data_IF_406120623251
#
_entry.id   IF_406120623251
#
_cell.length_a   1.000
_cell.length_b   1.000
_cell.length_c   1.000
_cell.angle_alpha   90.00
_cell.angle_beta   90.00
_cell.angle_gamma   90.00
#
_symmetry.space_group_name_H-M   'P 1'
#
loop_
_entity.id
_entity.type
_entity.pdbx_description
1 polymer ?
#
# COMPACT_ATOMS: atom_id res chain seq x y z
N UNK A 1 36.80 15.12 27.27
CA UNK A 1 36.32 14.07 27.82
C UNK A 1 37.26 12.84 27.10
N UNK A 2 38.20 12.02 27.90
CA UNK A 2 38.53 11.10 27.63
C UNK A 2 38.07 9.87 27.46
N UNK A 3 37.53 9.43 26.09
CA UNK A 3 36.82 8.41 25.25
C UNK A 3 37.92 7.02 25.97
N UNK A 4 38.85 6.95 25.91
CA UNK A 4 40.05 6.15 26.05
C UNK A 4 39.60 5.11 27.48
N UNK A 5 39.45 5.62 28.96
CA UNK A 5 38.77 5.13 29.96
C UNK A 5 37.78 4.74 29.93
N UNK A 6 36.73 5.07 28.92
CA UNK A 6 35.75 4.51 29.04
C UNK A 6 35.51 3.24 28.39
N UNK A 7 35.99 3.55 27.10
CA UNK A 7 35.98 2.29 25.78
C UNK A 7 36.51 0.96 26.97
N UNK A 8 37.87 1.05 27.81
CA UNK A 8 38.36 -0.02 28.43
C UNK A 8 37.11 -0.60 29.07
N UNK A 9 36.58 0.74 30.07
CA UNK A 9 35.41 -0.15 31.63
C UNK A 9 34.24 -0.81 30.66
N UNK A 10 34.18 -0.40 29.39
CA UNK A 10 32.91 -1.38 28.62
C UNK A 10 33.49 -2.65 28.29
N UNK A 11 34.62 -3.01 28.08
CA UNK A 11 35.22 -4.00 27.65
C UNK A 11 35.50 -4.85 29.07
N UNK A 12 35.32 -4.43 30.40
CA UNK A 12 35.16 -5.15 31.62
C UNK A 12 34.15 -5.62 31.95
N UNK A 13 33.12 -4.99 31.29
CA UNK A 13 31.35 -5.68 31.33
C UNK A 13 30.64 -6.14 30.25
N UNK A 14 32.07 -7.07 29.50
CA UNK A 14 31.52 -7.54 28.11
C UNK A 14 29.95 -8.08 27.99
N UNK A 15 29.32 -8.97 28.89
CA UNK A 15 28.09 -9.51 28.56
C UNK A 15 27.01 -8.46 28.52
N UNK A 16 26.56 -7.84 29.59
CA UNK A 16 26.17 -6.49 29.66
C UNK A 16 25.84 -5.51 28.14
N UNK A 17 26.92 -5.50 27.91
CA UNK A 17 27.37 -4.49 26.66
C UNK A 17 26.73 -5.07 25.43
N UNK A 18 27.38 -6.87 25.40
CA UNK A 18 27.10 -7.04 24.15
C UNK A 18 25.62 -7.39 24.43
N UNK A 19 24.61 -7.51 25.05
CA UNK A 19 23.68 -7.88 25.27
C UNK A 19 22.27 -6.08 24.53
N UNK A 20 22.99 -5.39 25.08
CA UNK A 20 22.22 -4.21 24.01
C UNK A 20 22.68 -3.74 23.11
N UNK A 21 24.28 -4.41 22.92
CA UNK A 21 24.50 -4.04 21.19
C UNK A 21 23.95 -5.05 20.12
N UNK A 22 23.64 -6.04 20.95
CA UNK A 22 22.74 -6.75 20.26
C UNK A 22 21.31 -6.58 20.41
N UNK A 23 20.87 -6.24 20.89
CA UNK A 23 19.03 -5.54 20.98
C UNK A 23 19.03 -4.23 20.44
N UNK A 24 19.65 -3.76 20.16
CA UNK A 24 20.04 -2.13 19.56
C UNK A 24 20.12 -2.72 18.28
N UNK A 25 20.99 -3.78 17.77
CA UNK A 25 21.45 -4.08 16.28
C UNK A 25 19.62 -4.46 15.50
N UNK A 26 19.11 -5.51 16.54
CA UNK A 26 17.99 -6.77 15.88
C UNK A 26 17.27 -5.37 15.84
N UNK A 27 16.71 -4.76 16.52
CA UNK A 27 15.82 -3.05 16.72
C UNK A 27 15.80 -2.67 15.59
N UNK A 28 17.06 -1.96 15.10
CA UNK A 28 17.47 -1.62 14.10
C UNK A 28 17.38 -2.24 12.71
N UNK A 29 17.60 -3.29 12.91
CA UNK A 29 17.34 -4.28 11.62
C UNK A 29 16.02 -4.45 11.22
N UNK A 30 15.22 -4.62 12.30
CA UNK A 30 13.77 -4.76 12.21
C UNK A 30 13.20 -3.46 11.89
N UNK A 31 13.10 -2.33 12.87
CA UNK A 31 12.34 -1.38 12.33
C UNK A 31 12.66 -0.41 10.93
N UNK A 32 14.23 -0.66 10.42
CA UNK A 32 14.22 0.13 9.60
C UNK A 32 13.22 -0.72 8.34
N UNK A 33 13.36 -2.07 8.32
CA UNK A 33 12.01 -2.81 7.32
C UNK A 33 11.15 -2.33 7.52
N UNK A 34 11.02 -2.66 8.45
CA UNK A 34 9.28 -2.53 9.18
C UNK A 34 8.83 -0.94 8.87
N UNK A 35 9.69 -0.29 8.79
CA UNK A 35 9.35 1.53 8.37
C UNK A 35 9.26 1.22 7.14
N UNK A 36 9.95 0.77 6.26
CA UNK A 36 9.89 0.60 5.03
C UNK A 36 8.71 -0.07 4.41
N UNK A 37 8.28 -1.07 4.59
CA UNK A 37 6.98 -2.21 4.46
C UNK A 37 6.22 -1.27 4.85
N UNK A 38 5.96 -0.21 5.96
CA UNK A 38 4.46 0.87 6.41
C UNK A 38 4.46 1.89 5.40
N UNK A 39 5.99 2.49 4.97
CA UNK A 39 5.53 4.07 4.02
C UNK A 39 5.06 3.47 2.76
N UNK A 40 5.39 1.76 2.01
CA UNK A 40 4.94 1.22 0.74
C UNK A 40 3.37 1.20 1.07
N UNK A 41 3.31 0.34 2.01
CA UNK A 41 1.92 0.56 2.16
C UNK A 41 1.03 1.26 2.03
N UNK A 42 1.41 2.49 3.39
CA UNK A 42 0.45 3.88 3.19
C UNK A 42 0.89 4.95 1.68
N UNK A 43 1.63 4.28 1.00
CA UNK A 43 1.97 4.76 -0.37
C UNK A 43 0.79 4.40 -1.42
N UNK A 44 0.84 2.55 -1.14
CA UNK A 44 -0.89 2.36 -2.06
C UNK A 44 -1.82 2.68 -1.27
N UNK A 45 -1.98 2.68 0.15
CA UNK A 45 -3.55 3.48 0.36
C UNK A 45 -3.76 4.85 -0.39
N UNK A 46 -2.73 5.75 -0.31
CA UNK A 46 -3.22 7.08 -1.03
C UNK A 46 -3.12 6.75 -2.33
N UNK A 47 -2.83 6.26 -3.42
CA UNK A 47 -3.03 6.06 -5.04
C UNK A 47 -4.54 6.35 -5.46
N UNK A 48 -5.16 7.13 -6.13
CA UNK A 48 -6.08 7.57 -6.61
C UNK A 48 -6.27 6.48 -7.23
N UNK A 49 -7.34 5.95 -7.48
CA UNK A 49 -8.06 4.96 -8.63
C UNK A 49 -8.03 5.39 -10.27
N UNK A 50 -8.42 6.56 -10.44
CA UNK A 50 -8.93 6.69 -11.43
C UNK A 50 -10.11 7.61 -11.28
N UNK A 51 -10.90 6.70 -10.53
CA UNK A 51 -12.64 6.90 -10.19
C UNK A 51 -12.89 8.19 -9.45
N UNK A 52 -13.91 8.62 -10.00
CA UNK A 52 -14.39 9.92 -8.87
C UNK A 52 -15.18 9.18 -8.16
N UNK A 53 -14.81 8.62 -6.72
CA UNK A 53 -15.26 7.68 -5.95
C UNK A 53 -16.39 8.31 -5.07
N UNK A 54 -16.52 9.40 -4.67
CA UNK A 54 -17.72 9.99 -4.06
C UNK A 54 -19.33 9.20 -4.21
N UNK A 55 -19.24 9.55 -5.18
CA UNK A 55 -20.86 8.88 -5.76
C UNK A 55 -20.99 7.82 -6.38
N UNK A 56 -20.08 6.96 -6.28
CA UNK A 56 -20.03 5.95 -7.32
C UNK A 56 -20.68 4.38 -6.48
N UNK A 57 -21.38 3.63 -6.79
CA UNK A 57 -22.03 2.36 -6.09
C UNK A 57 -21.78 1.13 -7.42
N UNK A 58 -21.17 -0.17 -6.79
CA UNK A 58 -20.70 -0.90 -7.13
C UNK A 58 -22.06 -2.29 -7.25
N UNK A 59 -22.31 -2.78 -7.86
CA UNK A 59 -23.77 -3.91 -7.67
C UNK A 59 -23.19 -5.08 -8.55
N UNK A 60 -22.92 -6.00 -8.13
CA UNK A 60 -22.70 -7.25 -8.70
C UNK A 60 -23.95 -8.43 -8.92
N UNK A 61 -24.20 -8.57 -10.14
CA UNK A 61 -25.49 -9.50 -10.19
C UNK A 61 -25.36 -10.78 -10.75
N UNK A 62 -25.70 -11.71 -10.85
CA UNK A 62 -25.44 -13.14 -11.33
C UNK A 62 -27.18 -13.62 -11.70
N UNK A 63 -27.47 -13.68 -13.10
CA UNK A 63 -28.18 -14.66 -13.18
C UNK A 63 -28.74 -16.02 -12.71
N UNK A 64 -29.95 -16.32 -12.78
CA UNK A 64 -29.82 -17.90 -12.59
C UNK A 64 -30.54 -18.25 -13.59
N UNK A 65 -30.49 -19.73 -13.71
CA UNK A 65 -31.49 -20.56 -14.99
C UNK A 65 -30.57 -20.64 -15.98
N UNK A 66 -29.05 -20.33 -15.99
CA UNK A 66 -28.71 -20.86 -17.54
C UNK A 66 -28.70 -19.90 -18.47
N UNK A 67 -29.21 -18.47 -18.72
CA UNK A 67 -29.67 -17.91 -19.94
C UNK A 67 -28.67 -17.89 -20.67
N UNK A 68 -29.46 -17.80 -22.24
CA UNK A 68 -28.74 -17.80 -23.22
C UNK A 68 -28.22 -16.70 -23.75
N UNK A 69 -27.20 -16.23 -24.09
CA UNK A 69 -26.55 -14.82 -24.75
C UNK A 69 -27.37 -13.83 -25.29
N UNK A 70 -28.50 -14.48 -25.86
CA UNK A 70 -29.68 -13.22 -26.14
C UNK A 70 -30.54 -13.00 -24.97
N UNK A 71 -30.84 -13.87 -23.84
CA UNK A 71 -31.38 -13.64 -22.99
C UNK A 71 -30.78 -12.41 -22.02
N UNK A 72 -29.55 -12.65 -21.99
CA UNK A 72 -28.57 -11.83 -21.00
C UNK A 72 -28.29 -10.67 -21.54
N UNK A 73 -28.65 -10.26 -22.97
CA UNK A 73 -28.37 -9.56 -23.42
C UNK A 73 -29.74 -8.38 -23.34
N UNK A 74 -30.92 -9.05 -22.91
CA UNK A 74 -32.46 -8.34 -22.92
C UNK A 74 -32.53 -8.09 -21.14
N UNK A 75 -31.67 -9.37 -20.61
CA UNK A 75 -32.04 -9.06 -19.41
C UNK A 75 -31.15 -7.77 -19.27
N UNK A 76 -29.93 -7.52 -19.20
CA UNK A 76 -29.09 -6.54 -18.84
C UNK A 76 -29.49 -4.83 -19.49
N UNK A 77 -29.97 -5.13 -20.93
CA UNK A 77 -30.85 -3.98 -21.04
C UNK A 77 -31.71 -3.90 -20.55
N UNK A 78 -32.66 -4.62 -19.75
CA UNK A 78 -33.83 -4.23 -19.10
C UNK A 78 -33.15 -3.60 -17.63
N UNK A 79 -32.26 -4.40 -17.19
CA UNK A 79 -31.80 -3.83 -15.57
C UNK A 79 -31.12 -2.30 -16.02
N UNK A 80 -30.61 -2.02 -17.11
CA UNK A 80 -29.90 -1.20 -17.48
C UNK A 80 -30.82 -0.16 -17.76
N UNK A 81 -31.80 0.13 -18.30
CA UNK A 81 -33.28 0.78 -18.28
C UNK A 81 -33.80 1.09 -16.53
N UNK A 82 -34.02 0.31 -15.86
CA UNK A 82 -34.87 0.06 -14.92
C UNK A 82 -33.94 1.00 -13.90
N UNK A 83 -32.86 0.95 -13.62
CA UNK A 83 -31.71 1.40 -13.07
C UNK A 83 -31.53 3.03 -13.43
N UNK A 84 -31.59 3.22 -15.14
CA UNK A 84 -31.42 4.88 -15.51
C UNK A 84 -33.03 5.57 -14.62
N UNK A 85 -33.67 4.97 -14.86
CA UNK A 85 -35.20 5.35 -14.06
C UNK A 85 -35.03 5.61 -12.93
N UNK A 86 -34.69 5.33 -12.07
CA UNK A 86 -34.72 4.88 -10.32
C UNK A 86 -33.94 6.69 -9.93
N UNK A 87 -35.11 7.32 -9.28
CA UNK A 87 -34.54 8.36 -8.61
C UNK A 87 -32.93 8.70 -7.92
N UNK A 88 -32.33 9.58 -7.98
CA UNK A 88 -31.09 9.23 -7.38
C UNK A 88 -29.96 8.51 -7.98
N UNK A 89 -30.09 8.08 -9.27
CA UNK A 89 -29.06 7.64 -10.64
C UNK A 89 -28.94 9.09 -11.55
N UNK A 90 -27.48 9.13 -11.78
CA UNK A 90 -27.37 10.08 -12.97
C UNK A 90 -26.80 9.29 -14.20
N UNK A 91 -25.65 7.96 -13.94
CA UNK A 91 -25.56 7.22 -14.68
C UNK A 91 -25.18 6.00 -14.72
N UNK A 92 -25.35 4.68 -15.59
CA UNK A 92 -24.98 3.59 -14.77
C UNK A 92 -24.72 2.83 -16.18
N UNK A 93 -23.88 1.85 -16.34
CA UNK A 93 -22.85 0.61 -17.41
C UNK A 93 -23.25 -0.72 -16.86
N UNK A 94 -22.90 -1.51 -17.86
CA UNK A 94 -22.46 -2.49 -17.23
C UNK A 94 -20.77 -3.02 -17.98
N UNK A 95 -20.45 -3.49 -17.16
CA UNK A 95 -18.96 -4.17 -17.12
C UNK A 95 -18.64 -5.37 -16.46
N UNK A 96 -17.29 -6.24 -16.77
CA UNK A 96 -16.90 -7.56 -16.71
C UNK A 96 -16.13 -7.37 -15.33
N UNK A 97 -15.99 -6.06 -14.67
CA UNK A 97 -15.25 -5.76 -13.16
C UNK A 97 -14.60 -4.12 -13.41
N UNK A 98 -13.95 -3.59 -12.11
CA UNK A 98 -13.75 -2.49 -12.31
C UNK A 98 -12.68 -1.94 -11.23
N UNK A 99 -12.19 -0.90 -11.23
CA UNK A 99 -11.01 -0.99 -10.18
C UNK A 99 -10.59 -1.43 -9.16
N UNK A 100 -9.83 -1.83 -8.51
CA UNK A 100 -9.83 -2.19 -7.05
C UNK A 100 -10.73 -3.72 -6.66
N UNK A 101 -11.28 -3.83 -7.66
CA UNK A 101 -11.48 -5.53 -7.62
C UNK A 101 -10.86 -6.16 -7.21
N UNK A 102 -11.72 -7.72 -6.58
CA UNK A 102 -10.21 -8.62 -5.88
C UNK A 102 -9.63 -9.69 -7.61
N UNK A 103 -10.42 -9.22 -8.57
CA UNK A 103 -10.05 -9.96 -9.51
C UNK A 103 -10.45 -9.37 -11.18
N UNK A 104 -9.52 -9.86 -12.26
CA UNK A 104 -9.86 -9.13 -13.79
C UNK A 104 -9.12 -9.76 -14.70
N UNK A 105 -9.72 -9.22 -15.98
CA UNK A 105 -9.05 -9.51 -17.12
C UNK A 105 -7.48 -8.51 -17.50
N UNK A 106 -6.69 -9.85 -17.85
CA UNK A 106 -5.25 -9.00 -18.73
C UNK A 106 -5.08 -9.39 -19.97
N UNK A 107 -4.71 -8.64 -20.67
CA UNK A 107 -3.44 -9.35 -21.70
C UNK A 107 -2.55 -8.46 -21.70
N UNK A 108 -1.73 -9.14 -22.54
CA UNK A 108 -0.26 -8.62 -23.28
C UNK A 108 -0.66 -7.65 -24.25
N UNK A 109 0.31 -6.30 -24.34
CA UNK A 109 0.11 -5.48 -25.42
C UNK A 109 1.16 -5.59 -25.97
N UNK A 110 1.63 -6.03 -27.48
CA UNK A 110 2.25 -5.87 -28.26
C UNK A 110 2.08 -4.69 -29.69
N UNK A 111 3.26 -4.00 -30.12
CA UNK A 111 3.26 -3.41 -31.30
C UNK A 111 2.75 -3.81 -33.00
N UNK A 112 2.80 -5.53 -33.20
CA UNK A 112 2.09 -5.84 -33.62
C UNK A 112 2.19 -7.47 -33.70
N UNK A 113 1.63 -8.73 -34.25
CA UNK A 113 1.39 -9.70 -34.37
C UNK A 113 2.65 -10.71 -34.30
N UNK A 114 3.44 -10.28 -35.26
CA UNK A 114 5.02 -11.01 -35.14
C UNK A 114 5.63 -10.75 -33.49
N UNK A 115 5.37 -10.04 -33.25
CA UNK A 115 6.32 -9.52 -31.72
C UNK A 115 6.17 -11.04 -30.52
N UNK A 116 6.93 -11.80 -30.45
CA UNK A 116 7.37 -12.53 -29.72
C UNK A 116 6.73 -12.49 -28.54
N UNK A 117 7.51 -11.57 -27.53
CA UNK A 117 7.37 -11.15 -26.40
C UNK A 117 6.24 -9.83 -25.78
N UNK A 118 5.46 -9.55 -25.45
CA UNK A 118 4.46 -8.52 -25.18
C UNK A 118 5.63 -7.24 -24.68
N UNK A 119 5.29 -5.93 -25.00
CA UNK A 119 5.88 -4.81 -24.86
C UNK A 119 5.50 -4.22 -23.60
N UNK A 120 3.91 -4.48 -23.00
CA UNK A 120 3.48 -4.28 -21.86
C UNK A 120 2.55 -5.36 -20.94
N UNK A 121 1.65 -5.40 -20.09
CA UNK A 121 0.61 -6.35 -19.75
C UNK A 121 -0.31 -4.82 -19.94
N UNK A 122 -1.65 -5.15 -19.94
CA UNK A 122 -2.53 -4.08 -19.40
C UNK A 122 -3.72 -4.68 -19.17
N UNK A 123 -4.79 -4.38 -17.98
CA UNK A 123 -5.75 -4.79 -17.37
C UNK A 123 -7.16 -4.53 -18.63
N UNK A 124 -8.19 -5.11 -18.80
CA UNK A 124 -9.32 -5.09 -19.72
C UNK A 124 -10.36 -4.98 -19.00
N UNK A 125 -11.33 -3.74 -19.47
CA UNK A 125 -12.43 -2.99 -18.78
C UNK A 125 -13.20 -3.79 -20.40
N UNK A 126 -14.15 -3.68 -20.10
CA UNK A 126 -15.80 -4.15 -20.95
C UNK A 126 -15.92 -2.38 -20.57
N UNK A 127 -16.33 -1.72 -21.71
CA UNK A 127 -17.22 -0.34 -21.08
C UNK A 127 -18.06 -0.12 -22.57
N UNK A 128 -18.59 1.17 -21.86
CA UNK A 128 -19.85 1.62 -23.13
C UNK A 128 -19.52 3.35 -23.64
N UNK A 129 -20.17 4.11 -24.25
CA UNK A 129 -20.22 5.30 -23.72
C UNK A 129 -20.79 6.25 -22.51
N UNK A 130 -20.97 5.60 -21.79
CA UNK A 130 -21.18 6.00 -20.25
C UNK A 130 -20.22 6.22 -19.47
N UNK A 131 -19.26 4.96 -19.51
CA UNK A 131 -18.28 4.30 -19.04
C UNK A 131 -17.36 5.89 -18.22
N UNK A 132 -17.04 6.33 -19.25
CA UNK A 132 -16.27 7.93 -18.50
C UNK A 132 -16.97 8.43 -17.51
N UNK A 133 -18.38 8.47 -18.25
CA UNK A 133 -19.45 10.01 -17.02
C UNK A 133 -19.37 9.13 -15.75
N UNK A 134 -19.73 7.90 -15.80
CA UNK A 134 -19.97 7.26 -14.70
C UNK A 134 -19.25 7.08 -13.64
N UNK A 135 -17.71 6.67 -14.35
CA UNK A 135 -16.86 6.28 -13.32
C UNK A 135 -15.99 7.74 -12.87
N UNK A 136 -16.35 9.01 -13.80
CA UNK A 136 -15.62 10.17 -13.70
C UNK A 136 -14.34 10.55 -14.35
N UNK A 137 -13.90 9.09 -15.26
CA UNK A 137 -12.63 9.18 -15.78
C UNK A 137 -12.42 10.30 -16.75
N UNK A 138 -11.22 11.20 -16.74
CA UNK A 138 -11.06 12.65 -17.35
C UNK A 138 -10.17 11.88 -18.83
N UNK A 139 -11.17 12.08 -19.82
CA UNK A 139 -10.41 11.84 -21.47
C UNK A 139 -8.94 13.34 -21.45
N UNK A 140 -7.91 12.86 -21.81
CA UNK A 140 -6.47 13.16 -21.86
C UNK A 140 -6.93 13.69 -23.41
N UNK A 141 -7.31 12.55 -24.44
CA UNK A 141 -6.83 13.09 -25.08
C UNK A 141 -7.60 12.13 -26.68
N UNK A 142 -8.42 12.66 -27.80
CA UNK A 142 -9.36 11.49 -28.60
C UNK A 142 -10.62 12.05 -28.47
N UNK A 143 -11.06 10.65 -28.09
CA UNK A 143 -12.48 10.63 -28.00
C UNK A 143 -13.24 9.49 -27.26
N UNK A 144 -14.03 9.52 -26.63
CA UNK A 144 -14.96 8.32 -25.92
C UNK A 144 -15.55 7.43 -27.12
N UNK A 145 -16.30 6.42 -26.69
CA UNK A 145 -17.11 5.33 -27.56
C UNK A 145 -18.18 5.55 -28.06
N UNK A 146 -18.59 5.50 -29.27
CA UNK A 146 -20.15 5.97 -29.63
C UNK A 146 -21.12 4.43 -29.03
N UNK A 147 -22.35 4.63 -29.41
CA UNK A 147 -23.27 3.49 -28.93
C UNK A 147 -23.51 2.51 -30.19
N UNK A 148 -22.73 3.04 -31.36
CA UNK A 148 -22.77 2.25 -32.64
C UNK A 148 -21.51 1.32 -32.63
N UNK A 149 -20.29 1.97 -31.72
CA UNK A 149 -18.76 0.87 -31.53
C UNK A 149 -19.13 -0.11 -30.64
N UNK A 150 -20.21 -0.65 -30.29
CA UNK A 150 -20.57 -1.08 -28.72
C UNK A 150 -20.80 -2.65 -29.39
N UNK A 151 -20.35 -3.19 -29.20
CA UNK A 151 -20.73 -4.99 -29.71
C UNK A 151 -20.27 -5.66 -28.52
N UNK A 152 -21.07 -7.01 -28.39
CA UNK A 152 -21.50 -7.86 -27.61
C UNK A 152 -20.21 -9.23 -27.55
N UNK A 153 -20.15 -9.76 -26.74
CA UNK A 153 -19.22 -10.92 -26.46
C UNK A 153 -19.94 -11.82 -25.83
N UNK A 154 -19.72 -13.11 -26.02
CA UNK A 154 -19.96 -14.00 -25.15
C UNK A 154 -18.91 -14.98 -24.21
N UNK A 155 -18.79 -15.30 -23.61
CA UNK A 155 -18.00 -15.86 -22.49
C UNK A 155 -16.61 -16.97 -23.71
N UNK A 156 -17.04 -17.66 -24.28
CA UNK A 156 -16.11 -18.17 -25.29
C UNK A 156 -15.39 -17.41 -26.47
N UNK A 157 -16.50 -16.18 -27.07
CA UNK A 157 -15.79 -15.42 -28.20
C UNK A 157 -14.43 -14.80 -27.95
N UNK A 158 -13.49 -14.51 -28.81
CA UNK A 158 -12.47 -14.26 -28.92
C UNK A 158 -12.53 -12.48 -28.71
N UNK A 159 -11.75 -11.76 -27.62
CA UNK A 159 -11.69 -10.57 -27.86
C UNK A 159 -11.16 -9.91 -28.89
N UNK A 160 -12.23 -9.02 -29.90
CA UNK A 160 -11.42 -8.93 -30.93
C UNK A 160 -11.72 -7.17 -31.36
N UNK A 161 -11.31 -6.07 -30.81
CA UNK A 161 -11.78 -4.49 -30.84
C UNK A 161 -11.38 -3.99 -31.39
N UNK A 162 -12.08 -3.22 -32.18
CA UNK A 162 -11.62 -2.60 -33.40
C UNK A 162 -11.07 -0.99 -32.61
N UNK A 163 -11.57 -0.67 -31.72
CA UNK A 163 -11.44 0.65 -31.30
C UNK A 163 -11.01 0.63 -29.92
N UNK A 164 -10.07 1.20 -29.05
CA UNK A 164 -9.86 1.10 -27.77
C UNK A 164 -9.85 2.48 -26.93
N UNK A 165 -10.18 2.46 -25.71
CA UNK A 165 -9.31 3.47 -25.05
C UNK A 165 -8.06 3.10 -24.11
N UNK A 166 -6.91 3.50 -23.69
CA UNK A 166 -6.05 2.88 -22.72
C UNK A 166 -5.58 4.11 -21.99
N UNK A 167 -5.40 4.24 -21.07
CA UNK A 167 -4.53 4.76 -19.71
C UNK A 167 -3.43 5.27 -20.09
N UNK A 168 -3.00 7.02 -19.96
CA UNK A 168 -2.07 7.55 -20.05
C UNK A 168 -1.11 7.11 -19.61
N UNK A 169 -0.43 6.53 -18.42
CA UNK A 169 0.58 5.27 -18.09
C UNK A 169 0.94 4.52 -19.54
N UNK A 170 -0.33 3.65 -20.21
CA UNK A 170 -0.08 2.53 -20.86
C UNK A 170 0.25 3.42 -22.23
N UNK A 171 -0.48 4.42 -22.87
CA UNK A 171 0.09 4.83 -23.68
C UNK A 171 1.32 5.94 -23.78
N UNK A 172 2.00 6.48 -22.70
CA UNK A 172 3.39 7.26 -22.46
C UNK A 172 4.27 6.02 -22.45
N UNK A 173 4.30 4.52 -21.89
CA UNK A 173 5.00 4.01 -21.95
C UNK A 173 5.48 3.19 -23.56
N UNK A 174 4.01 3.14 -24.15
CA UNK A 174 4.08 2.46 -25.42
C UNK A 174 4.87 3.54 -26.70
N UNK A 175 4.24 4.60 -26.28
CA UNK A 175 4.79 5.72 -27.08
C UNK A 175 5.37 7.01 -26.60
N UNK A 176 6.40 6.94 -26.60
CA UNK A 176 7.12 8.03 -25.34
C UNK A 176 7.26 9.05 -26.21
N UNK A 177 6.88 9.39 -27.30
CA UNK A 177 6.67 10.59 -28.29
C UNK A 177 5.53 11.44 -28.05
N UNK A 178 4.04 11.06 -26.86
CA UNK A 178 3.14 11.63 -26.87
C UNK A 178 2.32 11.40 -27.59
N UNK A 179 2.22 10.70 -28.88
CA UNK A 179 1.20 10.55 -29.95
C UNK A 179 0.54 8.91 -29.91
N UNK A 180 -0.46 8.79 -28.75
CA UNK A 180 -0.89 7.32 -29.13
C UNK A 180 -2.30 7.13 -29.62
N UNK A 181 -3.06 8.38 -30.00
CA UNK A 181 -4.11 8.20 -30.49
C UNK A 181 -4.24 8.27 -32.16
N UNK A 182 -4.85 7.27 -32.86
CA UNK A 182 -5.09 7.40 -33.88
C UNK A 182 -3.65 5.86 -34.31
N UNK A 183 -2.85 5.56 -33.32
CA UNK A 183 -1.64 4.47 -34.17
C UNK A 183 -2.22 2.91 -32.81
N UNK A 184 -1.71 2.25 -33.59
CA UNK A 184 -2.68 0.38 -33.75
C UNK A 184 -1.49 -0.17 -32.16
N UNK A 185 -2.26 -1.36 -31.77
CA UNK A 185 -1.79 -2.15 -30.43
C UNK A 185 -2.35 -3.09 -30.92
N UNK A 186 -2.00 -4.60 -31.21
CA UNK A 186 -2.23 -5.89 -30.54
C UNK A 186 -2.81 -6.40 -29.38
N UNK A 187 -3.97 -6.53 -28.67
CA UNK A 187 -4.35 -6.72 -27.10
C UNK A 187 -4.33 -8.31 -27.27
N UNK A 188 -3.36 -9.27 -26.26
CA UNK A 188 -3.57 -10.78 -26.78
C UNK A 188 -2.80 -10.88 -27.92
N UNK A 189 -3.75 -11.99 -28.78
CA UNK A 189 -3.36 -12.91 -29.99
C UNK A 189 -4.52 -11.79 -31.03
N UNK A 190 -5.31 -10.85 -30.49
CA UNK A 190 -6.40 -10.51 -31.59
C UNK A 190 -5.89 -9.23 -32.17
N UNK A 191 -6.45 -9.39 -33.62
CA UNK A 191 -6.37 -8.10 -34.49
C UNK A 191 -5.49 -6.59 -34.25
N UNK A 192 -4.90 -5.82 -35.01
CA UNK A 192 -4.59 -4.52 -34.42
C UNK A 192 -5.77 -4.00 -33.81
N UNK A 193 -6.16 -3.33 -32.81
CA UNK A 193 -6.58 -2.09 -32.37
C UNK A 193 -6.73 -0.98 -32.53
N UNK A 194 -7.17 -0.08 -33.00
CA UNK A 194 -7.46 1.48 -33.06
C UNK A 194 -7.31 2.40 -31.66
N UNK A 195 -6.35 3.09 -31.10
CA UNK A 195 -6.47 3.83 -29.71
C UNK A 195 -6.94 4.85 -30.66
N UNK A 196 -8.34 5.41 -29.81
CA UNK A 196 -9.21 6.31 -30.34
C UNK A 196 -9.06 7.42 -29.25
N UNK A 197 -8.76 7.25 -27.81
CA UNK A 197 -8.83 8.33 -26.98
C UNK A 197 -7.75 7.42 -25.77
N UNK A 198 -7.35 8.76 -25.01
CA UNK A 198 -6.34 8.64 -23.69
C UNK A 198 -7.33 8.45 -22.57
N UNK A 199 -7.22 8.10 -21.57
CA UNK A 199 -7.97 8.58 -20.28
C UNK A 199 -6.36 8.59 -19.33
N UNK A 200 -6.97 9.85 -18.25
CA UNK A 200 -5.24 9.81 -17.47
C UNK A 200 -5.02 8.77 -16.39
N UNK A 201 -6.13 8.23 -15.80
CA UNK A 201 -5.64 7.11 -14.95
C UNK A 201 -6.71 6.18 -15.05
N UNK A 202 -6.27 4.91 -14.59
CA UNK A 202 -7.24 3.94 -14.55
C UNK A 202 -6.61 2.90 -13.83
N UNK A 203 -6.82 2.55 -12.37
CA UNK A 203 -5.77 1.28 -11.85
C UNK A 203 -6.81 -0.01 -12.44
N UNK A 204 -5.76 -1.15 -11.84
CA UNK A 204 -5.86 -2.24 -12.44
C UNK A 204 -6.79 -2.63 -11.24
N UNK A 205 -7.25 -4.13 -10.97
CA UNK A 205 -7.57 -4.97 -10.09
C UNK A 205 -6.73 -5.19 -8.50
N UNK A 206 -6.75 -4.91 -7.76
CA UNK A 206 -6.43 -5.30 -6.37
C UNK A 206 -5.11 -6.54 -6.47
N UNK A 207 -5.72 -7.95 -7.03
CA UNK A 207 -4.71 -8.72 -6.99
C UNK A 207 -3.87 -9.21 -8.25
N UNK A 208 -3.60 -7.71 -8.77
CA UNK A 208 -2.14 -7.78 -9.66
C UNK A 208 -1.16 -7.23 -8.46
N UNK A 209 -0.46 -7.95 -8.38
CA UNK A 209 0.70 -7.91 -7.34
C UNK A 209 1.88 -7.02 -8.08
N UNK A 210 2.13 -7.13 -9.37
CA UNK A 210 2.82 -6.13 -10.45
C UNK A 210 2.86 -4.50 -10.52
N UNK A 211 3.36 -4.28 -9.98
CA UNK A 211 3.21 -2.56 -9.90
C UNK A 211 4.07 -1.99 -11.17
N UNK A 212 4.58 -3.04 -12.33
CA UNK A 212 5.40 -2.36 -13.43
C UNK A 212 4.03 -2.04 -14.17
N UNK A 213 2.74 -2.43 -14.14
CA UNK A 213 1.52 -2.30 -14.80
C UNK A 213 0.35 -2.10 -13.96
N UNK A 214 0.65 -1.64 -12.68
CA UNK A 214 -0.62 -1.19 -12.11
C UNK A 214 -1.74 -0.06 -12.77
N UNK A 215 -1.65 0.56 -13.26
CA UNK A 215 -1.84 2.13 -13.71
C UNK A 215 -2.37 1.99 -15.32
N UNK A 216 -1.69 0.70 -15.88
CA UNK A 216 -2.13 0.44 -17.21
C UNK A 216 -3.17 -0.59 -17.17
N UNK A 217 -4.29 0.53 -17.60
CA UNK A 217 -5.72 0.13 -18.24
C UNK A 217 -6.07 0.32 -19.72
N UNK A 218 -7.08 -0.88 -20.64
CA UNK A 218 -7.17 -0.63 -21.87
C UNK A 218 -8.94 -0.90 -21.15
N UNK A 219 -9.94 -0.04 -21.96
CA UNK A 219 -11.02 -0.07 -22.26
C UNK A 219 -11.63 -0.79 -23.21
N UNK A 220 -12.45 -1.75 -23.59
CA UNK A 220 -12.67 -2.32 -24.45
C UNK A 220 -14.32 -2.13 -24.93
N UNK A 221 -14.83 -1.61 -26.43
CA UNK A 221 -16.28 -1.43 -26.21
C UNK A 221 -17.27 -2.51 -26.85
N UNK A 222 -16.97 -3.25 -25.32
CA UNK A 222 -17.86 -4.38 -25.42
C UNK A 222 -18.90 -4.57 -24.29
N UNK A 223 -20.14 -5.24 -24.57
CA UNK A 223 -20.94 -6.01 -23.47
C UNK A 223 -20.66 -7.12 -23.25
N UNK A 224 -20.41 -7.74 -21.89
CA UNK A 224 -20.37 -9.26 -21.79
C UNK A 224 -21.17 -10.12 -21.45
N UNK A 225 -21.70 -10.98 -22.32
CA UNK A 225 -22.89 -11.66 -22.45
C UNK A 225 -22.92 -12.94 -21.28
N UNK A 226 -21.89 -13.08 -20.16
CA UNK A 226 -21.80 -13.74 -18.86
C UNK A 226 -23.44 -13.99 -17.87
N UNK A 227 -23.88 -15.19 -17.58
CA UNK A 227 -24.51 -15.27 -15.58
C UNK A 227 -24.25 -14.09 -15.18
N UNK A 228 -23.28 -13.82 -15.03
CA UNK A 228 -22.50 -12.54 -13.83
C UNK A 228 -22.31 -11.38 -15.00
N UNK A 229 -22.69 -10.21 -14.11
CA UNK A 229 -22.17 -8.96 -14.65
C UNK A 229 -22.38 -8.00 -13.45
N UNK A 230 -21.11 -7.08 -13.64
CA UNK A 230 -20.87 -5.61 -12.69
C UNK A 230 -21.72 -4.51 -13.36
N UNK A 231 -23.04 -3.59 -12.47
CA UNK A 231 -23.21 -2.40 -12.99
C UNK A 231 -22.48 -1.62 -12.14
N UNK A 232 -22.19 0.03 -12.56
CA UNK A 232 -21.43 0.85 -12.19
C UNK A 232 -22.55 1.92 -11.98
N UNK A 233 -22.67 2.34 -11.14
CA UNK A 233 -23.75 3.07 -10.80
C UNK A 233 -23.29 4.38 -10.15
N UNK A 234 -23.55 5.59 -10.81
CA UNK A 234 -23.15 6.67 -10.74
C UNK A 234 -24.50 7.59 -9.71
N UNK A 235 -24.41 7.37 -8.24
CA UNK A 235 -25.32 8.28 -7.88
C UNK A 235 -25.49 9.89 -7.99
N UNK A 236 -26.85 10.35 -7.84
CA UNK A 236 -26.35 11.93 -7.77
C UNK A 236 -25.84 12.28 -6.42
N UNK A 237 -25.12 13.62 -6.46
CA UNK A 237 -24.48 14.08 -5.65
C UNK A 237 -24.63 13.86 -4.00
N UNK A 238 -23.90 13.12 -2.87
CA UNK A 238 -24.35 12.69 -1.88
C UNK A 238 -25.44 11.87 -1.85
N UNK A 239 -25.82 10.87 -2.65
CA UNK A 239 -26.99 9.83 -2.30
C UNK A 239 -26.26 8.01 -2.38
N UNK A 240 -24.77 7.93 -2.76
CA UNK A 240 -24.50 6.97 -3.17
C UNK A 240 -24.60 5.33 -2.28
N UNK A 241 -25.00 5.97 -0.55
CA UNK A 241 -25.54 4.80 -0.07
C UNK A 241 -27.42 4.81 -0.07
N UNK A 242 -27.77 5.64 -0.59
CA UNK A 242 -29.12 5.48 -0.70
C UNK A 242 -29.43 4.43 -1.95
N UNK A 243 -28.56 4.92 -3.57
CA UNK A 243 -28.51 4.13 -4.19
C UNK A 243 -27.99 2.46 -4.21
N UNK A 244 -26.78 2.27 -3.68
CA UNK A 244 -26.46 0.95 -3.35
C UNK A 244 -27.50 0.23 -2.46
N UNK A 245 -28.92 0.58 -1.98
CA UNK A 245 -29.66 0.05 -1.27
C UNK A 245 -31.32 0.04 -1.94
N UNK A 246 -31.21 1.10 -2.66
CA UNK A 246 -32.57 1.20 -3.66
C UNK A 246 -32.57 0.45 -4.77
N UNK A 247 -31.26 0.29 -5.71
CA UNK A 247 -30.93 -0.46 -6.69
C UNK A 247 -31.22 -2.17 -6.98
N UNK A 248 -30.62 -2.72 -5.85
CA UNK A 248 -30.79 -3.83 -6.16
C UNK A 248 -32.51 -4.36 -5.30
N UNK A 249 -33.24 -3.75 -5.10
CA UNK A 249 -34.46 -3.82 -4.99
C UNK A 249 -35.66 -3.51 -6.34
N UNK A 250 -34.75 -2.57 -7.07
CA UNK A 250 -35.92 -2.37 -8.23
C UNK A 250 -35.69 -3.41 -8.89
N UNK A 251 -33.97 -3.93 -9.25
CA UNK A 251 -33.36 -5.07 -9.89
C UNK A 251 -33.96 -6.18 -9.41
N UNK A 252 -34.41 -7.44 -8.31
CA UNK A 252 -35.01 -7.73 -7.74
C UNK A 252 -36.93 -7.38 -8.28
N UNK A 253 -37.23 -6.59 -8.26
CA UNK A 253 -38.53 -6.35 -8.91
C UNK A 253 -38.96 -6.43 -10.32
N UNK A 254 -37.74 -5.91 -10.81
CA UNK A 254 -38.03 -6.06 -12.51
C UNK A 254 -37.32 -7.75 -12.61
N UNK A 255 -36.68 -8.35 -12.20
CA UNK A 255 -36.72 -9.54 -11.94
C UNK A 255 -36.25 -10.95 -11.07
N UNK A 256 -36.80 -11.51 -10.37
CA UNK A 256 -36.14 -12.11 -9.22
C UNK A 256 -35.47 -13.44 -9.05
N UNK A 257 -34.87 -13.56 -10.60
CA UNK A 257 -33.87 -14.67 -10.77
C UNK A 257 -32.87 -14.08 -10.92
N UNK A 258 -32.27 -14.05 -9.75
CA UNK A 258 -31.06 -13.32 -9.49
C UNK A 258 -30.12 -13.19 -8.52
N UNK A 259 -29.39 -13.63 -8.36
CA UNK A 259 -28.61 -13.25 -7.09
C UNK A 259 -27.79 -12.30 -6.97
N UNK A 260 -28.14 -11.51 -5.74
CA UNK A 260 -27.39 -10.27 -5.55
C UNK A 260 -27.39 -10.19 -3.84
N UNK A 261 -25.99 -10.50 -3.44
CA UNK A 261 -25.79 -11.00 -1.90
C UNK A 261 -25.49 -9.48 -1.10
N UNK A 262 -25.32 -9.43 -0.17
CA UNK A 262 -25.04 -7.96 0.85
C UNK A 262 -23.94 -7.90 0.49
N UNK A 263 -22.82 -8.72 0.29
CA UNK A 263 -21.36 -7.86 -0.01
C UNK A 263 -20.72 -7.73 -1.70
N UNK A 264 -22.10 -7.97 -2.33
CA UNK A 264 -22.13 -7.62 -3.66
C UNK A 264 -22.68 -6.27 -4.17
N UNK A 265 -23.34 -5.48 -3.03
CA UNK A 265 -23.63 -4.17 -3.26
C UNK A 265 -22.44 -3.26 -2.07
N UNK A 266 -21.38 -2.67 -3.30
CA UNK A 266 -20.72 -1.70 -2.09
C UNK A 266 -20.70 -0.30 -2.92
N UNK A 267 -20.70 1.08 -1.86
CA UNK A 267 -20.32 1.87 -2.37
C UNK A 267 -18.42 1.93 -2.61
N UNK A 268 -18.04 3.07 -3.71
CA UNK A 268 -16.63 2.80 -4.04
C UNK A 268 -15.60 2.88 -2.86
N UNK A 269 -16.22 3.99 -1.75
CA UNK A 269 -15.30 3.81 -0.18
C UNK A 269 -15.01 3.11 0.33
N UNK A 270 -16.14 1.69 0.25
CA UNK A 270 -16.49 0.74 0.52
C UNK A 270 -15.57 -0.40 -0.02
N UNK A 271 -15.42 -0.04 -1.53
CA UNK A 271 -14.64 -1.33 -2.21
C UNK A 271 -13.04 -0.66 -1.71
N UNK A 272 -12.89 0.34 -1.68
CA UNK A 272 -11.54 1.07 -1.21
C UNK A 272 -11.02 0.54 -0.11
N UNK A 273 -12.12 0.70 0.84
CA UNK A 273 -11.84 -0.06 2.05
C UNK A 273 -11.24 -1.56 2.27
N UNK A 274 -12.08 -2.85 1.19
CA UNK A 274 -12.36 -3.71 1.48
C UNK A 274 -10.58 -3.78 0.67
N UNK A 275 -10.67 -3.44 -0.20
CA UNK A 275 -8.83 -3.59 -1.15
C UNK A 275 -8.34 -3.58 -0.44
N UNK A 276 -7.83 -2.13 0.36
CA UNK A 276 -6.97 -2.18 0.78
C UNK A 276 -7.01 -2.87 2.47
N UNK A 277 -8.00 -3.31 2.89
CA UNK A 277 -7.99 -3.84 4.06
C UNK A 277 -6.60 -4.90 4.70
N UNK A 278 -6.10 -5.53 3.81
CA UNK A 278 -5.09 -6.36 3.97
C UNK A 278 -3.64 -5.55 4.39
N UNK A 279 -3.55 -4.43 3.06
CA UNK A 279 -2.54 -3.65 3.71
C UNK A 279 -2.59 -2.28 4.57
N UNK A 280 -3.65 -2.36 5.22
CA UNK A 280 -3.89 -1.27 6.12
C UNK A 280 -3.99 -2.18 7.97
N UNK A 281 -4.20 -3.13 7.71
CA UNK A 281 -3.82 -4.53 8.98
C UNK A 281 -2.11 -4.18 8.93
N UNK A 282 -1.43 -5.05 7.99
CA UNK A 282 -0.26 -5.22 7.90
C UNK A 282 0.44 -3.88 8.40
N UNK A 283 0.35 -2.58 7.65
CA UNK A 283 0.88 -1.53 8.72
C UNK A 283 0.62 -1.37 9.78
N UNK A 284 -0.60 -1.40 10.10
CA UNK A 284 -0.60 -1.38 11.77
C UNK A 284 -0.02 -2.69 12.29
N UNK A 285 -0.24 -4.23 12.11
CA UNK A 285 1.09 -5.04 13.04
C UNK A 285 2.19 -4.21 12.93
N UNK A 286 3.02 -4.09 11.76
CA UNK A 286 4.53 -3.48 11.65
C UNK A 286 4.40 -2.50 12.44
N UNK A 287 3.48 -1.30 12.74
CA UNK A 287 3.52 -0.74 13.67
C UNK A 287 3.87 -0.82 15.04
N UNK A 288 3.02 -2.04 15.60
CA UNK A 288 2.91 -2.47 16.99
C UNK A 288 4.10 -2.88 17.50
N UNK A 289 4.21 -4.10 16.17
CA UNK A 289 5.76 -4.36 16.78
C UNK A 289 6.99 -3.68 17.06
N UNK A 290 6.86 -2.71 16.05
CA UNK A 290 8.06 -1.49 16.59
C UNK A 290 8.11 -0.32 17.29
N UNK A 291 6.75 -0.69 18.09
CA UNK A 291 6.18 -0.23 19.30
C UNK A 291 6.82 -0.74 20.65
N UNK A 292 6.55 -1.82 20.45
CA UNK A 292 7.22 -2.82 21.45
C UNK A 292 8.43 -3.16 21.60
N UNK A 293 9.31 -3.58 19.87
CA UNK A 293 10.81 -3.75 20.19
C UNK A 293 11.54 -1.83 21.10
N UNK A 294 10.83 -0.97 20.30
CA UNK A 294 11.73 0.24 20.77
C UNK A 294 11.23 0.67 22.53
N UNK A 295 10.00 -0.02 22.98
CA UNK A 295 9.38 0.33 24.12
C UNK A 295 10.48 -1.25 24.70
N UNK A 296 10.83 -2.22 24.66
CA UNK A 296 11.51 -3.02 25.29
C UNK A 296 13.09 -2.92 24.93
N UNK A 297 13.66 -2.08 24.18
CA UNK A 297 15.06 -1.58 23.79
C UNK A 297 15.26 -0.35 25.04
N UNK A 298 14.20 0.47 25.02
CA UNK A 298 14.56 1.79 26.04
C UNK A 298 14.49 1.16 27.29
N UNK A 299 13.53 0.06 27.93
CA UNK A 299 13.76 -0.52 29.61
C UNK A 299 14.59 -1.32 29.63
N UNK A 300 15.10 -2.28 28.65
CA UNK A 300 16.54 -2.95 28.83
C UNK A 300 17.82 -1.47 28.91
N UNK A 301 17.70 -0.82 28.32
CA UNK A 301 18.93 0.67 28.35
C UNK A 301 18.44 1.05 30.06
N UNK A 302 17.42 1.45 30.39
CA UNK A 302 16.99 2.08 31.51
C UNK A 302 17.34 0.72 32.46
N UNK A 303 17.21 -0.27 32.34
CA UNK A 303 17.35 -1.38 33.41
C UNK A 303 18.67 -1.84 33.82
N UNK A 304 19.43 -1.78 32.54
CA UNK A 304 21.31 -1.66 32.88
C UNK A 304 21.67 -0.53 33.10
N UNK A 305 21.27 0.18 32.68
CA UNK A 305 21.89 1.71 33.60
C UNK A 305 21.77 1.89 34.74
N UNK A 306 20.71 1.65 35.12
CA UNK A 306 20.21 1.45 36.35
C UNK A 306 21.36 0.62 37.21
N UNK A 307 21.49 -0.57 36.82
CA UNK A 307 22.19 -1.42 37.27
C UNK A 307 23.60 -1.16 37.37
N UNK A 308 24.08 -0.21 36.78
CA UNK A 308 25.71 -0.46 36.46
C UNK A 308 25.82 1.34 37.54
N UNK A 309 24.79 2.16 37.07
CA UNK A 309 24.22 2.88 38.49
C UNK A 309 24.71 2.52 39.39
N UNK A 310 23.94 1.67 40.34
CA UNK A 310 24.32 0.76 41.56
C UNK A 310 25.08 0.34 41.77
N UNK A 311 25.83 -0.33 41.00
CA UNK A 311 27.17 -1.20 41.04
C UNK A 311 28.62 -0.02 41.08
N UNK A 312 28.29 1.20 40.91
CA UNK A 312 29.14 1.99 40.84
C UNK A 312 29.03 3.36 41.33
N UNK A 313 27.92 3.32 42.79
CA UNK A 313 28.05 4.19 43.46
C UNK A 313 28.92 4.78 43.87
N UNK A 314 29.85 3.61 44.87
CA UNK A 314 30.85 4.45 45.73
C UNK A 314 32.09 5.09 44.67
N UNK A 315 32.26 4.94 43.35
CA UNK A 315 33.24 5.34 42.72
C UNK A 315 32.44 6.64 42.22
N UNK A 316 31.43 7.20 42.17
CA UNK A 316 30.79 8.38 41.98
C UNK A 316 30.64 8.83 43.08
N UNK A 317 30.58 8.45 44.48
CA UNK A 317 30.75 9.24 45.34
C UNK A 317 32.14 9.88 45.67
N UNK A 318 32.99 8.79 45.37
CA UNK A 318 34.29 9.40 45.44
C UNK A 318 34.83 10.64 44.09
N UNK A 319 34.43 10.58 42.99
CA UNK A 319 34.47 11.37 42.27
C UNK A 319 34.35 12.95 42.55
N UNK A 320 32.46 12.40 43.36
CA UNK A 320 32.17 14.15 43.51
C UNK A 320 32.87 14.55 44.79
N UNK A 321 33.05 13.44 45.75
CA UNK A 321 34.49 14.68 46.91
C UNK A 321 35.16 14.90 46.24
N UNK A 322 36.20 14.56 44.90
CA UNK A 322 37.23 14.92 44.34
C UNK A 322 36.67 16.33 43.71
N UNK A 323 35.28 16.75 43.61
CA UNK A 323 35.10 18.06 43.24
C UNK A 323 34.29 17.88 41.14
N UNK A 324 34.38 16.66 41.10
CA UNK A 324 33.02 16.10 39.96
C UNK A 324 31.94 16.96 39.71
N UNK A 325 31.42 17.82 39.04
CA UNK A 325 29.98 18.38 38.65
C UNK A 325 28.58 17.42 38.56
N UNK A 326 27.74 17.24 38.85
CA UNK A 326 26.78 16.93 38.33
C UNK A 326 26.70 16.61 36.81
N UNK A 327 27.15 17.49 36.09
CA UNK A 327 27.00 17.57 34.40
C UNK A 327 28.23 16.34 34.05
N UNK A 328 29.29 16.46 34.45
CA UNK A 328 30.36 15.69 34.41
C UNK A 328 29.89 14.20 34.70
N UNK A 329 28.79 14.08 35.70
CA UNK A 329 28.50 12.70 35.81
C UNK A 329 27.38 12.09 35.13
N UNK A 330 27.06 12.68 34.70
CA UNK A 330 25.61 12.72 33.32
C UNK A 330 25.93 12.67 31.80
N UNK A 331 26.96 13.39 31.68
CA UNK A 331 27.68 13.14 30.44
C UNK A 331 28.71 11.92 30.29
N UNK A 332 29.43 11.50 31.39
CA UNK A 332 29.66 10.12 31.42
C UNK A 332 29.17 9.19 31.22
N UNK A 333 27.81 8.76 31.60
CA UNK A 333 26.79 8.27 31.62
C UNK A 333 26.41 8.59 29.87
N UNK A 334 25.95 9.48 29.50
CA UNK A 334 25.65 9.52 28.13
C UNK A 334 26.39 8.96 27.25
N UNK A 335 27.75 9.45 27.03
CA UNK A 335 28.93 8.95 26.23
C UNK A 335 28.92 7.90 26.12
N UNK A 336 28.91 6.99 27.44
CA UNK A 336 28.68 5.46 27.86
C UNK A 336 28.19 4.85 26.65
N UNK A 337 26.66 5.34 26.86
CA UNK A 337 25.27 4.92 26.09
C UNK A 337 25.54 5.60 24.66
N UNK A 338 26.53 6.51 24.40
CA UNK A 338 26.38 6.89 23.13
C UNK A 338 27.25 5.72 22.30
N UNK A 339 28.31 5.37 23.14
CA UNK A 339 29.25 4.40 22.18
C UNK A 339 28.93 3.11 21.84
N UNK A 340 27.78 2.51 23.02
CA UNK A 340 27.08 1.46 22.62
C UNK A 340 26.46 1.38 22.04
N UNK A 341 25.09 2.78 22.19
CA UNK A 341 24.59 2.37 20.86
C UNK A 341 25.19 2.65 19.37
N UNK A 342 26.00 3.45 19.36
CA UNK A 342 26.54 3.42 17.99
C UNK A 342 27.22 2.27 17.63
N UNK A 343 27.89 1.25 18.54
CA UNK A 343 28.20 -0.18 17.78
C UNK A 343 27.09 -1.11 17.60
N UNK A 344 26.08 -0.62 18.11
CA UNK A 344 24.86 -1.68 18.02
C UNK A 344 24.24 -1.16 16.57
N UNK A 345 24.49 0.35 16.25
CA UNK A 345 23.49 0.92 15.19
C UNK A 345 24.59 0.43 14.08
N UNK A 346 25.85 0.29 14.13
CA UNK A 346 26.66 -0.01 13.29
C UNK A 346 26.15 -1.20 12.88
N UNK A 347 26.31 -2.46 13.37
CA UNK A 347 25.81 -3.57 13.45
C UNK A 347 24.49 -4.02 13.21
N UNK A 348 23.37 -3.27 13.38
CA UNK A 348 22.30 -3.42 13.15
C UNK A 348 22.03 -2.75 11.64
N UNK A 349 22.95 -1.73 11.19
CA UNK A 349 22.61 -1.38 9.68
C UNK A 349 22.90 -2.35 9.17
N UNK A 350 24.23 -3.26 8.86
CA UNK A 350 24.43 -4.43 8.52
C UNK A 350 23.52 -5.44 8.30
N UNK A 351 22.89 -5.78 9.16
CA UNK A 351 21.88 -6.14 9.64
C UNK A 351 20.66 -6.19 8.19
N UNK A 352 20.32 -4.96 9.24
CA UNK A 352 18.97 -4.75 8.16
C UNK A 352 18.94 -4.67 6.74
N UNK A 353 20.41 -4.45 6.11
CA UNK A 353 20.39 -4.33 4.90
C UNK A 353 20.81 -6.03 4.34
N UNK A 354 21.61 -6.90 4.99
CA UNK A 354 21.23 -8.24 5.09
C UNK A 354 19.82 -8.87 4.75
N UNK A 355 18.92 -8.22 5.87
CA UNK A 355 18.04 -8.78 6.16
C UNK A 355 16.32 -8.32 4.26
N UNK A 356 17.29 -7.10 4.01
CA UNK A 356 16.17 -6.11 2.78
C UNK A 356 16.93 -7.19 1.74
N UNK A 357 18.25 -7.40 1.50
CA UNK A 357 19.15 -7.73 0.52
C UNK A 357 17.97 -9.63 0.29
N UNK A 358 17.60 -10.65 1.50
CA UNK A 358 17.11 -11.47 1.57
C UNK A 358 15.79 -11.18 0.95
N UNK A 359 14.90 -10.47 1.89
CA UNK A 359 13.35 -9.81 1.37
C UNK A 359 13.65 -9.76 -0.29
N UNK A 360 14.33 -8.42 -0.64
CA UNK A 360 14.39 -8.62 -2.31
C UNK A 360 14.35 -9.86 -3.33
N UNK A 361 15.16 -10.44 -2.71
CA UNK A 361 15.52 -11.65 -3.80
C UNK A 361 14.36 -12.94 -3.49
N UNK A 362 13.76 -12.93 -1.77
CA UNK A 362 12.34 -13.86 -2.06
C UNK A 362 11.23 -13.22 -1.93
N UNK A 363 10.73 -12.03 -2.09
CA UNK A 363 9.59 -11.82 -2.22
C UNK A 363 9.40 -10.59 -3.59
N UNK A 364 10.33 -10.51 -4.45
CA UNK A 364 10.54 -8.93 -5.46
C UNK A 364 10.31 -8.34 -4.79
N UNK A 365 10.86 -7.85 -3.65
CA UNK A 365 10.60 -6.63 -2.78
C UNK A 365 11.17 -5.49 -3.31
N UNK A 366 11.40 -4.26 -3.13
CA UNK A 366 11.90 -2.85 -3.73
C UNK A 366 13.34 -2.76 -2.37
N UNK A 367 14.59 -2.15 -2.83
CA UNK A 367 15.75 -1.97 -2.01
C UNK A 367 15.35 -0.56 -1.35
N UNK A 368 15.76 -1.28 -0.30
CA UNK A 368 15.43 -0.55 0.84
C UNK A 368 16.43 0.80 0.86
N UNK A 369 15.59 2.17 0.95
CA UNK A 369 16.23 3.62 0.62
C UNK A 369 17.09 3.47 2.07
N UNK A 370 18.59 4.10 1.98
CA UNK A 370 19.66 4.65 2.38
C UNK A 370 19.00 5.83 3.90
N UNK A 371 17.76 6.48 3.32
CA UNK A 371 16.83 7.23 4.16
C UNK A 371 16.50 6.67 5.41
N UNK A 372 15.60 5.77 4.85
CA UNK A 372 15.10 4.80 6.10
C UNK A 372 16.13 4.31 7.71
N UNK A 373 17.30 3.72 7.04
CA UNK A 373 18.50 3.46 7.65
C UNK A 373 18.63 4.55 8.57
N UNK A 374 19.29 5.93 7.83
CA UNK A 374 18.99 7.26 8.97
C UNK A 374 18.48 7.47 9.46
N UNK A 375 16.85 7.20 9.48
CA UNK A 375 16.19 7.77 10.04
C UNK A 375 16.04 6.44 11.42
N UNK A 376 15.99 5.26 11.14
CA UNK A 376 16.04 4.36 12.24
C UNK A 376 17.03 4.52 13.16
N UNK A 377 18.31 4.85 12.66
CA UNK A 377 19.67 5.09 13.52
C UNK A 377 19.46 6.57 14.38
N UNK A 378 19.08 7.42 13.55
CA UNK A 378 18.66 8.70 14.65
C UNK A 378 17.69 8.17 15.55
N UNK A 379 16.70 8.14 15.21
CA UNK A 379 15.35 7.21 16.17
C UNK A 379 16.18 6.60 17.18
N UNK A 380 16.89 5.63 16.79
CA UNK A 380 17.59 5.07 17.88
C UNK A 380 18.31 5.34 19.18
N UNK A 381 19.63 6.22 18.20
CA UNK A 381 19.91 7.17 19.30
C UNK A 381 19.36 8.20 19.82
N UNK A 382 18.49 8.74 19.55
CA UNK A 382 17.67 9.68 20.18
C UNK A 382 17.18 9.25 21.77
N UNK A 383 16.17 7.57 21.23
CA UNK A 383 15.60 6.56 22.62
C UNK A 383 16.37 6.41 22.68
N UNK A 384 18.00 6.11 23.25
CA UNK A 384 19.11 5.77 23.85
C UNK A 384 19.44 6.43 24.65
N UNK A 385 19.79 8.02 24.41
CA UNK A 385 19.99 9.25 25.01
C UNK A 385 18.62 9.40 25.81
N UNK A 386 17.63 9.29 25.47
CA UNK A 386 16.25 9.86 25.90
C UNK A 386 16.22 8.63 27.53
N UNK A 387 16.47 7.41 27.27
CA UNK A 387 16.32 5.83 28.37
C UNK A 387 17.56 6.49 28.97
N UNK A 388 18.71 6.60 29.21
CA UNK A 388 19.72 7.03 30.30
C UNK A 388 19.38 8.26 30.86
N UNK A 389 18.59 9.04 30.46
CA UNK A 389 18.52 10.44 31.25
C UNK A 389 18.27 11.10 32.47
N UNK A 390 16.86 9.44 32.90
CA UNK A 390 16.62 9.58 34.24
C UNK A 390 17.41 8.58 35.11
N UNK A 391 18.06 7.24 34.71
CA UNK A 391 19.04 6.87 35.80
C UNK A 391 20.52 7.63 35.73
N UNK A 392 20.69 8.05 35.03
CA UNK A 392 22.24 9.14 35.03
C UNK A 392 21.64 10.75 35.97
N UNK A 393 20.51 11.28 35.59
CA UNK A 393 20.57 12.19 36.57
C UNK A 393 20.14 12.05 37.78
N UNK A 394 19.42 10.52 38.53
CA UNK A 394 19.06 10.26 39.72
C UNK A 394 20.94 9.74 40.14
N UNK A 395 21.56 9.73 39.40
CA UNK A 395 22.84 8.86 40.26
C UNK A 395 23.96 10.67 39.79
N UNK A 396 23.75 11.79 39.61
CA UNK A 396 24.37 12.75 39.61
C UNK A 396 23.72 13.09 40.71
N UNK A 397 22.78 12.98 41.64
CA UNK A 397 22.62 13.93 42.78
C UNK A 397 22.59 12.86 43.81
N UNK A 398 23.43 11.68 44.09
CA UNK A 398 23.95 10.62 44.98
C UNK A 398 24.89 11.90 46.09
N UNK A 399 24.53 11.87 47.04
CA UNK A 399 25.27 12.49 48.33
C UNK A 399 26.71 12.02 48.29
N UNK A 400 28.08 12.75 48.42
CA UNK A 400 29.31 11.83 48.93
C UNK A 400 29.04 11.27 49.81
N UNK A 401 28.32 11.73 51.56
CA UNK A 401 27.87 10.77 52.73
C UNK A 401 27.10 9.54 52.54
N UNK A 402 26.30 9.33 51.79
CA UNK A 402 25.18 8.44 51.59
C UNK A 402 26.51 7.22 50.86
N UNK A 403 27.11 7.39 49.78
CA UNK A 403 28.13 6.56 48.84
C UNK A 403 29.01 6.24 50.22
N UNK A 404 29.66 6.59 51.35
CA UNK A 404 30.35 5.96 52.17
C UNK A 404 29.87 5.10 53.20
N UNK A 405 28.37 5.31 53.09
CA UNK A 405 27.40 4.33 54.66
C UNK A 405 26.99 3.28 53.85
N UNK A 406 27.33 2.76 53.00
CA UNK A 406 26.77 1.06 52.33
C UNK A 406 28.46 0.46 52.50
N UNK A 407 28.46 0.12 53.27
CA UNK A 407 29.51 -1.02 53.57
C UNK A 407 28.68 -1.91 54.07
#
# INVERSE_FOLDING_TARGET
>A
MQIRPIASALLRHKSGTLLIVLQIALTLAIVCNALFIIHARMARLSRPSGVDEADVAVIQNQWLGDPSPQQIQALMASDLQTLRRLSGIADVYASNGFPLSDGGWSKGVRYSMDQRSPASATAIYFADEHTLDTLGLKLVAGRNFRADEIGHMAARDSLLPRVILITKTLADRLFPDGHAVGKQICIGSAPPSTIIGVVDRMQTWIGNYSQAWMEQSTLVPFQLLTSGTVYLVRAQPGMPERVARTAPQALFGANPLRVIGPDDVKTYAQVRASAYKKDRGMAILMGVICAVLLSTTAAGIVGLTSFWVAQRRRHIGVRRALGATQRDILAYFCTENLLISLAGASVGTLLALALNALLVDRFAMQRLSPAYVATGVVMLLVLGQASVWVPAWRASRLSPIEASRTS
#
